data_IF_545152943169
#
_entry.id   IF_545152943169
#
_cell.length_a   1.000
_cell.length_b   1.000
_cell.length_c   1.000
_cell.angle_alpha   90.00
_cell.angle_beta   90.00
_cell.angle_gamma   90.00
#
_symmetry.space_group_name_H-M   'P 1'
#
loop_
_entity.id
_entity.type
_entity.pdbx_description
1 polymer ?
#
# COMPACT_ATOMS: atom_id res chain seq x y z
N UNK A 1 -23.70 -52.31 -23.79
CA UNK A 1 -22.71 -51.65 -22.18
C UNK A 1 -21.86 -51.32 -22.79
N UNK A 2 -20.94 -52.17 -23.84
CA UNK A 2 -18.95 -51.98 -23.91
C UNK A 2 -19.11 -50.34 -24.08
N UNK A 3 -20.30 -49.57 -24.96
CA UNK A 3 -20.12 -48.21 -25.13
C UNK A 3 -20.47 -47.33 -23.87
N UNK A 4 -21.57 -47.38 -23.29
CA UNK A 4 -21.53 -46.48 -22.17
C UNK A 4 -20.51 -46.79 -21.09
N UNK A 5 -19.86 -47.99 -21.01
CA UNK A 5 -18.73 -48.07 -19.79
C UNK A 5 -17.49 -46.93 -20.31
N UNK A 6 -17.10 -46.88 -22.17
CA UNK A 6 -16.31 -45.92 -22.46
C UNK A 6 -16.61 -44.35 -22.35
N UNK A 7 -17.76 -44.39 -22.50
CA UNK A 7 -18.57 -42.62 -22.28
C UNK A 7 -18.28 -42.36 -20.75
N UNK A 8 -18.07 -42.88 -19.87
CA UNK A 8 -18.33 -42.75 -18.35
C UNK A 8 -17.16 -42.56 -17.84
N UNK A 9 -16.16 -43.79 -18.85
CA UNK A 9 -14.14 -43.47 -18.64
C UNK A 9 -13.77 -42.50 -18.80
N UNK A 10 -14.31 -41.46 -20.53
CA UNK A 10 -13.46 -40.49 -20.59
C UNK A 10 -14.67 -39.13 -20.28
N UNK A 11 -15.74 -39.39 -19.35
CA UNK A 11 -16.30 -38.27 -18.48
C UNK A 11 -15.53 -38.19 -16.85
N UNK A 12 -15.13 -39.21 -16.41
CA UNK A 12 -14.37 -39.36 -15.48
C UNK A 12 -13.09 -39.20 -15.42
N UNK A 13 -12.37 -38.88 -16.68
CA UNK A 13 -10.72 -38.43 -16.90
C UNK A 13 -10.75 -36.85 -17.26
N UNK A 14 -12.23 -36.50 -17.76
CA UNK A 14 -12.43 -35.03 -17.96
C UNK A 14 -12.40 -34.53 -16.76
N UNK A 15 -13.13 -34.54 -15.80
CA UNK A 15 -12.84 -34.21 -14.25
C UNK A 15 -11.71 -34.08 -13.63
N UNK A 16 -10.64 -34.98 -13.78
CA UNK A 16 -9.30 -34.56 -13.56
C UNK A 16 -8.67 -33.85 -13.69
N UNK A 17 -9.04 -32.88 -15.02
CA UNK A 17 -8.09 -31.73 -15.14
C UNK A 17 -8.53 -30.27 -14.61
N UNK A 18 -9.22 -30.33 -13.67
CA UNK A 18 -9.52 -29.46 -13.20
C UNK A 18 -8.49 -29.08 -11.79
N UNK A 19 -7.53 -28.66 -12.30
CA UNK A 19 -6.64 -28.33 -11.28
C UNK A 19 -7.08 -27.15 -10.26
N UNK A 20 -6.59 -26.71 -9.39
CA UNK A 20 -7.19 -25.58 -8.29
C UNK A 20 -6.14 -24.72 -9.25
N UNK A 21 -7.05 -23.77 -10.04
CA UNK A 21 -6.35 -22.66 -10.35
C UNK A 21 -6.31 -20.90 -9.45
N UNK A 22 -6.70 -21.59 -8.13
CA UNK A 22 -6.06 -20.80 -7.34
C UNK A 22 -4.80 -20.99 -6.57
N UNK A 23 -4.41 -19.86 -5.71
CA UNK A 23 -3.39 -19.94 -4.83
C UNK A 23 -3.67 -19.50 -3.63
N UNK A 24 -3.24 -19.83 -2.12
CA UNK A 24 -3.82 -19.31 -1.18
C UNK A 24 -2.91 -18.61 -0.34
N UNK A 25 -2.44 -17.82 -0.18
CA UNK A 25 -1.62 -17.38 1.01
C UNK A 25 -2.12 -17.54 2.77
N UNK A 26 -1.33 -17.89 3.04
CA UNK A 26 -1.59 -18.20 4.61
C UNK A 26 -1.01 -17.50 5.71
N UNK A 27 -0.49 -16.65 7.08
CA UNK A 27 -0.52 -16.74 7.91
C UNK A 27 0.57 -18.43 8.16
N UNK A 28 1.97 -18.23 8.12
CA UNK A 28 3.13 -19.07 8.75
C UNK A 28 2.95 -19.44 10.40
N UNK A 29 2.17 -18.40 10.86
CA UNK A 29 2.28 -18.94 12.79
C UNK A 29 0.67 -19.59 12.74
N UNK A 30 -0.50 -18.67 11.98
CA UNK A 30 -1.77 -18.80 12.61
C UNK A 30 -2.40 -19.59 11.50
N UNK A 31 -2.24 -20.11 10.39
CA UNK A 31 -2.69 -20.75 9.60
C UNK A 31 -3.74 -20.24 9.02
N UNK A 32 -4.09 -19.02 9.39
CA UNK A 32 -5.24 -18.06 8.83
C UNK A 32 -5.02 -17.59 7.45
N UNK A 33 -5.87 -17.50 6.57
CA UNK A 33 -5.85 -16.69 5.22
C UNK A 33 -5.03 -15.14 5.32
N UNK A 34 -4.14 -14.76 4.62
CA UNK A 34 -3.53 -13.10 4.34
C UNK A 34 -4.38 -12.60 3.32
N UNK A 35 -5.27 -11.47 3.22
CA UNK A 35 -5.64 -10.74 2.31
C UNK A 35 -4.75 -9.68 2.13
N UNK A 36 -5.08 -9.50 0.69
CA UNK A 36 -4.27 -8.11 -0.02
C UNK A 36 -2.72 -8.36 -0.01
N UNK A 37 -2.26 -9.79 0.29
CA UNK A 37 -0.80 -9.71 -0.43
C UNK A 37 -0.76 -9.51 -1.92
N UNK A 38 0.24 -8.59 -2.27
CA UNK A 38 0.58 -8.33 -3.50
C UNK A 38 1.56 -9.19 -3.33
N UNK A 39 1.33 -9.44 -5.19
CA UNK A 39 2.22 -10.57 -5.79
C UNK A 39 2.65 -9.25 -7.33
N UNK A 40 4.13 -8.92 -7.12
CA UNK A 40 4.77 -8.48 -8.31
C UNK A 40 5.48 -8.82 -9.42
N UNK A 41 5.30 -8.64 -10.68
CA UNK A 41 6.10 -9.62 -11.74
C UNK A 41 7.51 -9.28 -11.75
N UNK A 42 8.13 -9.40 -12.63
CA UNK A 42 9.47 -9.42 -13.26
C UNK A 42 9.82 -7.89 -13.49
N UNK A 43 9.04 -7.05 -14.05
CA UNK A 43 8.83 -6.16 -14.37
C UNK A 43 8.49 -4.97 -12.96
N UNK A 44 8.33 -5.16 -12.05
CA UNK A 44 7.66 -4.52 -10.63
C UNK A 44 6.40 -4.37 -11.04
N UNK A 45 5.66 -4.83 -12.12
CA UNK A 45 3.96 -4.74 -12.59
C UNK A 45 3.49 -5.48 -11.18
N UNK A 46 2.92 -4.72 -10.64
CA UNK A 46 1.39 -5.56 -9.79
C UNK A 46 0.58 -6.45 -10.30
N UNK A 47 0.94 -7.98 -10.27
CA UNK A 47 0.15 -8.67 -11.17
C UNK A 47 -1.49 -9.30 -10.09
N UNK A 48 -1.03 -9.19 -9.03
CA UNK A 48 -2.63 -9.63 -8.40
C UNK A 48 -2.49 -9.23 -7.28
N UNK A 49 -3.30 -9.21 -6.02
CA UNK A 49 -4.04 -9.33 -4.84
C UNK A 49 -4.51 -10.05 -4.32
N UNK A 50 -4.15 -10.97 -3.31
CA UNK A 50 -5.22 -11.62 -2.40
C UNK A 50 -6.22 -10.90 -2.03
N UNK A 51 -7.77 -11.33 -2.36
CA UNK A 51 -8.77 -11.38 -1.47
C UNK A 51 -9.08 -11.75 -0.10
N UNK A 52 -10.36 -11.59 0.75
CA UNK A 52 -10.64 -11.95 1.64
C UNK A 52 -10.09 -13.01 2.42
N UNK A 53 -10.33 -13.90 1.58
CA UNK A 53 -9.99 -15.66 1.53
C UNK A 53 -8.39 -15.86 1.49
N UNK A 54 -7.45 -14.79 1.67
CA UNK A 54 -5.96 -15.00 0.89
C UNK A 54 -5.63 -15.60 -0.54
N UNK A 55 -6.82 -15.67 -1.22
CA UNK A 55 -6.83 -16.28 -2.57
C UNK A 55 -6.32 -15.40 -3.58
N UNK A 56 -5.40 -15.83 -4.75
CA UNK A 56 -5.46 -15.36 -6.21
C UNK A 56 -5.56 -16.08 -7.41
N UNK A 57 -5.96 -15.72 -8.19
CA UNK A 57 -6.32 -16.55 -9.66
C UNK A 57 -4.54 -16.65 -10.45
N UNK A 58 -4.42 -18.09 -10.52
CA UNK A 58 -3.26 -18.42 -11.06
C UNK A 58 -2.90 -18.16 -12.32
N UNK A 59 -4.28 -18.09 -13.09
CA UNK A 59 -3.69 -17.66 -14.42
C UNK A 59 -3.42 -16.03 -14.51
N UNK A 60 -3.09 -15.04 -13.52
CA UNK A 60 -2.54 -14.13 -13.83
C UNK A 60 -0.99 -14.42 -13.52
N UNK A 61 -0.49 -15.37 -13.38
CA UNK A 61 0.74 -15.31 -13.41
C UNK A 61 1.45 -16.24 -14.46
N UNK A 62 2.18 -15.45 -15.25
CA UNK A 62 2.63 -15.74 -16.32
C UNK A 62 3.82 -17.15 -15.97
N UNK A 63 4.38 -18.33 -16.77
CA UNK A 63 5.36 -18.88 -16.79
C UNK A 63 6.68 -18.59 -17.52
N UNK A 64 6.64 -17.30 -17.93
CA UNK A 64 8.19 -16.65 -18.50
C UNK A 64 7.80 -16.11 -17.44
N UNK A 65 7.62 -15.30 -16.39
CA UNK A 65 8.20 -14.92 -15.19
C UNK A 65 9.11 -15.86 -14.47
N UNK A 66 10.01 -15.57 -14.22
CA UNK A 66 11.24 -16.59 -13.37
C UNK A 66 11.16 -16.66 -11.77
N UNK A 67 10.71 -15.25 -11.45
CA UNK A 67 10.48 -14.89 -10.32
C UNK A 67 8.96 -14.12 -9.87
N UNK A 68 8.75 -14.09 -8.98
CA UNK A 68 7.81 -13.09 -8.14
C UNK A 68 7.97 -12.76 -6.96
N UNK A 69 7.38 -11.69 -6.59
CA UNK A 69 7.80 -10.86 -5.29
C UNK A 69 6.70 -11.11 -4.43
N UNK A 70 6.38 -11.42 -3.57
CA UNK A 70 5.40 -11.38 -2.77
C UNK A 70 5.07 -10.56 -1.39
N UNK A 71 4.66 -9.35 -1.43
CA UNK A 71 4.71 -8.39 -0.32
C UNK A 71 3.41 -8.07 0.28
N UNK A 72 3.44 -8.15 1.88
CA UNK A 72 2.50 -8.07 2.89
C UNK A 72 2.42 -7.00 3.49
N UNK A 73 1.53 -6.09 4.02
CA UNK A 73 1.71 -4.56 4.78
C UNK A 73 3.31 -4.00 4.28
N UNK A 74 3.39 -3.76 3.12
CA UNK A 74 4.43 -2.83 2.59
C UNK A 74 5.69 -4.10 2.76
N UNK A 75 5.66 -4.58 3.37
CA UNK A 75 6.99 -5.53 3.44
C UNK A 75 7.13 -6.77 2.14
N UNK A 76 8.47 -7.07 2.08
CA UNK A 76 8.86 -8.29 0.99
C UNK A 76 8.91 -9.21 2.13
N UNK A 77 8.08 -10.24 1.72
CA UNK A 77 7.60 -11.00 2.58
C UNK A 77 8.33 -13.03 2.01
N UNK A 78 8.36 -12.67 0.77
CA UNK A 78 9.13 -13.92 -0.27
C UNK A 78 9.58 -13.27 -1.49
N UNK A 79 10.17 -14.36 -1.87
CA UNK A 79 10.26 -14.10 -3.33
C UNK A 79 10.42 -15.82 -3.43
N UNK A 80 9.11 -16.08 -4.71
CA UNK A 80 8.71 -17.06 -5.50
C UNK A 80 8.98 -17.53 -6.86
N UNK A 81 9.75 -18.67 -7.42
CA UNK A 81 9.86 -18.83 -8.80
C UNK A 81 8.31 -19.66 -9.01
N UNK A 82 8.27 -19.75 -10.66
CA UNK A 82 6.32 -20.18 -10.70
C UNK A 82 7.02 -21.78 -10.36
N UNK A 83 7.53 -22.79 -10.44
CA UNK A 83 7.50 -24.23 -9.85
C UNK A 83 7.51 -23.60 -8.38
N UNK A 84 7.29 -22.68 -7.56
CA UNK A 84 6.73 -22.50 -6.34
C UNK A 84 5.26 -22.41 -5.87
N UNK A 85 5.15 -21.50 -7.03
CA UNK A 85 3.69 -21.47 -7.63
C UNK A 85 2.72 -22.44 -7.97
N UNK A 86 3.30 -24.15 -8.01
CA UNK A 86 2.54 -25.53 -7.99
C UNK A 86 2.11 -25.50 -6.38
N UNK A 87 2.06 -24.98 -5.61
CA UNK A 87 1.49 -25.44 -4.03
C UNK A 87 0.05 -24.82 -4.24
N UNK A 88 -1.04 -25.09 -3.71
CA UNK A 88 -2.00 -24.39 -3.37
C UNK A 88 -2.06 -23.52 -2.40
N UNK A 89 -1.35 -23.52 -1.45
CA UNK A 89 -1.18 -22.96 0.03
C UNK A 89 0.22 -22.63 -0.26
N UNK A 90 0.51 -21.33 -0.15
CA UNK A 90 2.19 -21.05 0.32
C UNK A 90 1.98 -20.33 1.58
N UNK A 91 2.70 -20.31 2.71
CA UNK A 91 2.92 -19.77 4.21
C UNK A 91 3.96 -18.59 4.18
N UNK A 92 3.18 -17.50 4.87
CA UNK A 92 3.85 -16.31 4.24
C UNK A 92 4.27 -16.11 6.23
N UNK A 93 5.18 -16.04 6.51
CA UNK A 93 5.29 -15.04 7.65
C UNK A 93 5.43 -13.49 7.54
N UNK A 94 4.20 -13.47 8.55
CA UNK A 94 3.56 -11.95 8.29
C UNK A 94 3.50 -11.44 9.90
N UNK A 95 5.05 -11.45 10.44
CA UNK A 95 5.50 -10.85 11.90
C UNK A 95 5.13 -9.58 11.52
N UNK A 96 4.51 -8.64 12.69
CA UNK A 96 4.64 -7.50 12.90
C UNK A 96 5.30 -7.24 13.30
N UNK A 97 6.41 -6.21 13.33
CA UNK A 97 7.70 -5.62 14.49
C UNK A 97 6.53 -4.95 15.55
N UNK A 98 6.97 -5.21 16.70
CA UNK A 98 6.31 -4.66 17.66
C UNK A 98 7.17 -3.62 17.90
N UNK A 99 6.74 -2.13 18.25
CA UNK A 99 6.95 -0.93 18.77
C UNK A 99 6.84 -0.96 20.26
N UNK A 100 8.48 -0.33 20.67
CA UNK A 100 8.63 -0.29 22.20
C UNK A 100 7.98 0.93 22.77
N UNK A 101 6.86 0.79 23.91
CA UNK A 101 6.67 1.92 24.16
C UNK A 101 7.75 2.79 25.15
N UNK A 102 8.16 4.12 24.75
CA UNK A 102 9.05 5.18 25.89
C UNK A 102 7.82 5.66 26.65
N UNK A 103 8.29 4.83 27.90
CA UNK A 103 7.09 5.78 28.99
C UNK A 103 7.81 7.05 29.55
N UNK A 104 7.35 8.31 29.37
CA UNK A 104 7.76 9.30 30.32
C UNK A 104 6.93 9.69 31.36
N UNK A 105 7.22 9.41 32.72
CA UNK A 105 6.84 10.05 33.81
C UNK A 105 7.08 11.03 33.73
N UNK A 106 6.18 12.51 33.75
CA UNK A 106 5.85 13.40 33.72
C UNK A 106 4.56 13.65 34.42
N UNK A 107 4.39 14.37 35.83
CA UNK A 107 3.49 14.80 36.56
C UNK A 107 2.59 15.43 36.01
N UNK A 108 2.76 16.20 34.83
CA UNK A 108 1.49 17.38 34.57
C UNK A 108 1.39 16.86 32.72
N UNK A 109 0.18 16.54 32.16
CA UNK A 109 0.02 15.83 31.01
C UNK A 109 1.33 16.85 30.07
N UNK A 110 1.08 16.25 28.95
CA UNK A 110 2.28 16.89 27.52
C UNK A 110 1.35 17.72 26.84
N UNK A 111 1.24 18.48 26.49
CA UNK A 111 0.70 19.15 25.43
C UNK A 111 0.55 18.93 24.26
N UNK A 112 1.66 17.84 23.58
CA UNK A 112 1.73 17.27 22.26
C UNK A 112 2.07 16.24 21.95
N UNK A 113 1.74 15.19 21.23
CA UNK A 113 1.98 14.19 21.21
C UNK A 113 2.42 14.11 19.85
N UNK A 114 3.72 13.19 19.95
CA UNK A 114 4.68 13.12 18.59
C UNK A 114 4.52 11.50 18.12
N UNK A 115 4.31 11.12 17.07
CA UNK A 115 4.39 9.82 16.23
C UNK A 115 4.99 9.76 15.17
N UNK A 116 6.47 9.43 15.43
CA UNK A 116 7.12 9.34 14.30
C UNK A 116 7.26 8.42 13.43
N UNK A 117 7.62 7.92 12.09
CA UNK A 117 7.68 6.41 11.74
C UNK A 117 7.97 6.80 10.14
N UNK A 118 8.36 5.95 9.67
CA UNK A 118 8.73 5.38 8.05
C UNK A 118 7.08 6.04 7.14
N UNK A 119 7.74 6.47 6.27
CA UNK A 119 6.19 6.41 5.22
C UNK A 119 7.12 5.57 3.93
N UNK A 120 5.96 5.47 2.93
CA UNK A 120 6.21 5.33 1.56
C UNK A 120 4.87 6.03 0.68
N UNK A 121 5.16 6.32 -0.53
CA UNK A 121 3.79 6.81 -1.33
C UNK A 121 4.80 6.67 -2.78
N UNK A 122 3.57 5.88 -3.57
CA UNK A 122 3.51 5.51 -4.69
C UNK A 122 2.39 5.48 -5.60
N UNK A 123 2.75 6.05 -6.96
CA UNK A 123 1.50 5.87 -8.03
C UNK A 123 2.07 4.31 -9.06
N UNK A 124 0.58 4.11 -9.33
CA UNK A 124 0.59 2.56 -10.37
C UNK A 124 -0.19 3.70 -11.56
N UNK A 125 -0.02 3.43 -12.33
CA UNK A 125 -0.27 3.60 -14.10
C UNK A 125 -0.48 2.20 -14.43
N UNK A 126 -1.78 1.75 -14.79
CA UNK A 126 -2.26 0.62 -15.33
C UNK A 126 -1.45 -0.92 -14.70
N UNK A 127 -1.05 -0.26 -13.69
CA UNK A 127 -0.28 -1.59 -12.79
C UNK A 127 1.36 -1.55 -12.78
N UNK A 128 2.05 -0.76 -13.38
CA UNK A 128 3.22 -0.89 -13.63
C UNK A 128 3.35 0.85 -12.71
N UNK A 129 4.33 0.42 -11.54
CA UNK A 129 5.04 1.92 -11.02
C UNK A 129 5.41 2.44 -11.98
N UNK A 130 5.22 4.06 -11.27
CA UNK A 130 4.93 5.92 -12.15
C UNK A 130 5.91 6.31 -11.58
N UNK A 131 5.61 6.34 -10.15
CA UNK A 131 6.65 7.57 -9.34
C UNK A 131 6.71 6.57 -7.72
N UNK A 132 7.69 6.98 -7.23
CA UNK A 132 7.75 6.32 -5.56
C UNK A 132 8.46 7.85 -5.07
N UNK A 133 8.27 7.18 -3.85
CA UNK A 133 8.62 8.53 -2.66
C UNK A 133 8.74 7.53 -1.28
N UNK A 134 10.03 7.68 -0.17
CA UNK A 134 9.84 7.30 0.70
C UNK A 134 10.84 8.36 1.66
N UNK A 135 10.43 7.80 3.35
CA UNK A 135 11.30 8.93 4.46
C UNK A 135 10.68 8.78 5.50
N UNK A 136 11.42 9.71 6.25
CA UNK A 136 11.22 9.59 7.79
C UNK A 136 9.90 10.58 7.88
N UNK A 137 9.10 10.62 8.62
CA UNK A 137 8.14 11.63 8.74
C UNK A 137 7.97 11.45 10.72
N UNK A 138 7.21 13.13 10.88
CA UNK A 138 6.85 12.96 12.79
C UNK A 138 5.43 14.04 12.04
N UNK A 139 4.87 13.12 13.15
CA UNK A 139 3.50 14.00 12.88
C UNK A 139 2.90 14.55 14.30
N UNK A 140 2.69 15.24 14.75
CA UNK A 140 2.39 16.19 15.48
C UNK A 140 1.59 16.60 16.23
N UNK A 141 0.10 15.77 17.13
CA UNK A 141 -1.02 15.45 17.44
C UNK A 141 -0.99 16.54 18.77
N UNK A 142 -2.45 17.31 18.71
CA UNK A 142 -3.19 17.88 20.05
C UNK A 142 -3.12 16.76 21.57
N UNK A 143 -2.71 16.67 22.18
CA UNK A 143 -2.58 15.64 23.55
C UNK A 143 -3.94 15.79 24.06
N UNK A 144 -4.90 17.24 24.18
CA UNK A 144 -6.41 16.89 24.79
C UNK A 144 -7.67 16.72 23.44
N UNK A 145 -7.41 17.02 22.43
CA UNK A 145 -8.09 17.07 21.45
C UNK A 145 -8.13 15.95 20.50
N UNK A 146 -6.46 15.03 20.63
CA UNK A 146 -6.09 14.26 19.45
C UNK A 146 -5.72 14.38 18.09
N UNK A 147 -6.03 16.04 17.97
CA UNK A 147 -6.58 16.35 16.37
C UNK A 147 -4.76 16.65 15.72
N UNK A 148 -4.54 16.31 14.24
CA UNK A 148 -3.72 16.51 14.03
C UNK A 148 -2.74 18.15 13.77
N UNK A 149 -1.90 18.40 14.63
CA UNK A 149 -1.22 19.94 14.84
C UNK A 149 -0.48 20.20 12.84
N UNK A 150 0.43 19.34 12.82
CA UNK A 150 1.17 19.07 11.96
C UNK A 150 1.80 18.23 11.52
N UNK A 151 2.56 17.68 10.59
CA UNK A 151 3.40 16.69 9.71
C UNK A 151 4.54 17.09 8.83
N UNK A 152 5.58 17.07 9.89
CA UNK A 152 7.30 17.29 9.36
C UNK A 152 7.67 16.00 8.47
N UNK A 153 8.28 16.52 7.52
CA UNK A 153 9.15 15.40 6.82
C UNK A 153 10.92 15.51 7.60
N UNK A 154 11.40 14.43 7.77
CA UNK A 154 13.03 14.86 8.09
C UNK A 154 13.61 14.54 7.07
N UNK A 155 13.25 12.97 6.90
CA UNK A 155 14.42 12.59 5.22
C UNK A 155 13.46 12.60 4.24
N UNK A 156 13.67 11.73 3.01
CA UNK A 156 13.23 11.68 2.15
C UNK A 156 13.66 11.11 0.75
N UNK A 157 13.38 10.32 0.23
CA UNK A 157 13.53 9.92 -1.52
C UNK A 157 12.30 10.14 -2.40
N UNK A 158 12.47 10.67 -3.61
CA UNK A 158 11.94 10.45 -4.62
C UNK A 158 12.55 9.65 -5.90
N UNK A 159 11.78 9.25 -6.61
CA UNK A 159 11.92 8.44 -7.66
C UNK A 159 11.02 8.74 -8.67
N UNK A 160 11.33 9.27 -10.13
CA UNK A 160 10.45 9.47 -11.33
C UNK A 160 10.85 8.56 -12.29
N UNK A 161 10.34 8.74 -13.65
CA UNK A 161 10.50 8.16 -14.94
C UNK A 161 11.66 8.84 -15.54
N UNK A 162 12.65 8.30 -15.94
CA UNK A 162 13.27 8.86 -16.86
C UNK A 162 13.17 9.68 -17.63
N UNK A 163 12.12 8.76 -18.60
CA UNK A 163 12.07 9.20 -20.24
C UNK A 163 9.99 9.61 -20.39
N UNK A 164 9.30 10.20 -19.41
CA UNK A 164 8.40 10.33 -19.12
C UNK A 164 7.97 11.28 -20.34
N UNK A 165 7.41 10.95 -21.97
CA UNK A 165 7.33 11.54 -23.18
C UNK A 165 5.72 11.95 -22.45
N UNK A 166 5.58 12.97 -22.05
CA UNK A 166 4.25 13.31 -21.44
C UNK A 166 3.67 14.05 -23.32
N UNK A 167 2.95 13.02 -24.00
CA UNK A 167 2.18 13.10 -24.87
C UNK A 167 0.73 13.68 -24.39
N UNK A 168 0.66 15.06 -24.47
CA UNK A 168 -0.92 15.82 -23.99
C UNK A 168 -1.93 14.91 -24.29
N UNK A 169 -2.05 14.18 -25.24
CA UNK A 169 -3.50 13.16 -25.14
C UNK A 169 -3.09 11.58 -24.86
N UNK A 170 -2.00 10.84 -24.12
CA UNK A 170 -1.83 9.75 -24.20
C UNK A 170 -1.65 9.88 -22.55
N UNK A 171 -2.97 9.32 -21.89
CA UNK A 171 -2.56 9.75 -20.13
C UNK A 171 -1.89 8.57 -19.68
N UNK A 172 -1.51 7.46 -19.99
CA UNK A 172 -0.64 6.11 -19.80
C UNK A 172 0.68 7.08 -19.76
N UNK A 173 1.00 8.02 -20.68
CA UNK A 173 2.38 8.18 -20.70
C UNK A 173 2.68 9.16 -19.87
N UNK A 174 2.29 9.40 -18.87
CA UNK A 174 2.33 10.99 -17.91
C UNK A 174 3.46 10.52 -16.71
N UNK A 175 3.82 11.43 -16.29
CA UNK A 175 4.89 10.96 -14.80
C UNK A 175 3.82 11.82 -13.89
N UNK A 176 3.45 10.81 -13.23
CA UNK A 176 2.46 11.13 -11.93
C UNK A 176 2.80 11.47 -10.89
N UNK A 177 4.27 11.73 -10.41
CA UNK A 177 4.83 12.09 -9.68
C UNK A 177 4.77 13.69 -9.01
N UNK A 178 4.00 14.32 -9.92
CA UNK A 178 3.25 15.71 -8.96
C UNK A 178 1.91 15.02 -7.74
N UNK A 179 1.43 13.43 -8.11
CA UNK A 179 0.66 13.49 -7.19
C UNK A 179 1.13 12.55 -5.89
N UNK A 180 2.41 12.61 -6.04
CA UNK A 180 3.26 12.24 -4.53
C UNK A 180 3.01 13.30 -3.36
N UNK A 181 2.50 12.63 -2.28
CA UNK A 181 2.56 13.17 -0.93
C UNK A 181 2.92 12.25 0.06
N UNK A 182 2.86 12.92 0.96
CA UNK A 182 3.11 12.14 2.70
C UNK A 182 1.74 11.61 2.74
N UNK A 183 2.02 10.68 3.80
CA UNK A 183 0.20 10.02 4.20
C UNK A 183 -0.68 11.32 5.15
N UNK A 184 -1.33 11.57 5.45
CA UNK A 184 -2.34 12.76 6.04
C UNK A 184 -3.23 11.78 7.19
N UNK A 185 -2.49 11.80 8.47
CA UNK A 185 -2.64 11.34 9.70
C UNK A 185 -4.15 11.62 9.52
N UNK A 186 -5.33 12.82 9.57
CA UNK A 186 -5.44 13.66 10.03
C UNK A 186 -6.61 13.47 11.28
N UNK A 187 -7.38 12.23 10.64
CA UNK A 187 -8.50 11.66 11.97
C UNK A 187 -8.21 10.56 12.49
N UNK A 188 -6.78 9.99 12.64
CA UNK A 188 -6.24 8.62 12.95
C UNK A 188 -6.53 8.60 14.44
N UNK A 189 -6.30 10.32 15.47
CA UNK A 189 -6.55 10.13 16.56
C UNK A 189 -8.15 10.61 17.08
N UNK A 190 -9.33 10.63 16.04
CA UNK A 190 -10.58 10.28 16.00
C UNK A 190 -11.44 9.50 14.86
N UNK A 191 -11.54 8.00 15.01
CA UNK A 191 -11.67 7.55 13.79
C UNK A 191 -13.07 7.83 13.02
N UNK A 192 -13.66 7.79 14.49
CA UNK A 192 -15.95 8.51 14.07
C UNK A 192 -15.39 9.93 13.35
N UNK A 193 -14.38 10.55 13.36
CA UNK A 193 -15.12 11.66 12.59
C UNK A 193 -14.58 11.68 10.88
N UNK A 194 -14.16 10.61 10.41
CA UNK A 194 -14.43 9.83 8.71
C UNK A 194 -15.96 9.82 8.97
N UNK A 195 -16.65 9.30 9.52
CA UNK A 195 -17.81 8.90 9.19
C UNK A 195 -19.21 10.24 8.63
N UNK A 196 -19.15 9.95 7.42
CA UNK A 196 -19.68 11.21 6.83
C UNK A 196 -20.64 10.62 5.96
N UNK A 197 -21.53 11.31 5.16
CA UNK A 197 -22.50 10.89 4.33
C UNK A 197 -21.77 10.06 3.10
N UNK A 198 -20.86 10.02 2.67
CA UNK A 198 -19.99 9.54 1.67
C UNK A 198 -19.26 8.43 2.00
N UNK A 199 -18.30 7.91 3.20
CA UNK A 199 -17.64 7.54 3.82
C UNK A 199 -18.11 6.60 4.43
N UNK A 200 -18.17 5.03 4.15
CA UNK A 200 -18.57 4.06 4.96
C UNK A 200 -17.50 3.17 6.11
N UNK A 201 -17.49 3.55 7.03
CA UNK A 201 -16.40 2.76 8.33
C UNK A 201 -17.10 1.37 8.65
N UNK A 202 -15.99 0.73 8.57
CA UNK A 202 -15.95 -0.87 8.93
C UNK A 202 -15.26 -1.26 9.88
N UNK A 203 -15.50 -1.55 11.35
CA UNK A 203 -14.12 -2.35 12.26
C UNK A 203 -14.02 -3.98 11.97
N UNK A 204 -12.73 -4.28 11.78
CA UNK A 204 -12.24 -5.56 11.48
C UNK A 204 -11.52 -5.44 12.78
N UNK A 205 -12.08 -6.90 13.21
CA UNK A 205 -10.82 -7.41 14.45
C UNK A 205 -10.47 -8.53 14.00
N UNK A 206 -9.05 -8.50 13.83
CA UNK A 206 -8.13 -9.03 13.76
C UNK A 206 -7.73 -10.24 14.80
N UNK A 207 -6.92 -11.08 14.37
CA UNK A 207 -5.92 -12.22 15.28
C UNK A 207 -4.87 -11.16 16.10
N UNK A 208 -4.06 -10.48 15.74
CA UNK A 208 -3.06 -9.98 15.87
C UNK A 208 -3.67 -8.07 16.33
N UNK A 209 -3.97 -7.81 14.81
CA UNK A 209 -4.48 -6.18 15.35
C UNK A 209 -5.91 -5.91 14.66
N UNK A 210 -6.24 -5.09 15.51
CA UNK A 210 -7.47 -4.27 14.92
C UNK A 210 -7.52 -3.39 13.97
N UNK A 211 -8.42 -3.35 13.06
CA UNK A 211 -8.79 -2.48 11.85
C UNK A 211 -9.66 -2.01 11.79
N UNK A 212 -9.40 -0.41 11.09
CA UNK A 212 -10.57 0.50 10.62
C UNK A 212 -10.73 0.64 8.99
N UNK A 213 -11.20 0.50 8.46
CA UNK A 213 -11.55 0.64 7.10
C UNK A 213 -12.39 1.51 7.18
N UNK A 214 -12.12 2.87 6.26
CA UNK A 214 -13.16 3.95 5.49
C UNK A 214 -12.92 3.85 4.26
N UNK A 215 -14.27 3.74 3.77
CA UNK A 215 -14.22 3.61 2.16
C UNK A 215 -15.00 4.80 1.49
N UNK A 216 -14.47 5.89 0.85
CA UNK A 216 -15.47 7.06 -0.08
C UNK A 216 -15.25 6.26 -1.27
N UNK A 217 -16.43 6.40 -1.79
CA UNK A 217 -16.80 5.61 -3.08
C UNK A 217 -18.17 6.65 -3.52
N UNK A 218 -18.29 7.63 -3.68
CA UNK A 218 -19.08 8.44 -3.84
C UNK A 218 -19.40 8.66 -5.44
N UNK A 219 -18.07 8.41 -6.11
CA UNK A 219 -17.85 8.70 -7.27
C UNK A 219 -17.19 7.22 -7.99
N UNK A 220 -17.76 6.32 -7.48
CA UNK A 220 -17.21 4.92 -7.99
C UNK A 220 -17.62 4.60 -9.24
N UNK A 221 -18.85 4.79 -9.63
CA UNK A 221 -19.62 4.36 -10.57
C UNK A 221 -20.32 5.74 -11.62
N UNK A 222 -19.57 6.86 -11.16
CA UNK A 222 -19.97 7.94 -12.15
C UNK A 222 -18.81 8.52 -13.02
N UNK A 223 -19.19 9.06 -14.04
CA UNK A 223 -18.11 9.23 -15.10
C UNK A 223 -18.37 10.74 -15.08
N UNK A 224 -17.44 11.50 -15.41
CA UNK A 224 -17.46 13.00 -15.67
C UNK A 224 -16.57 13.59 -16.43
N UNK A 225 -16.78 14.58 -16.98
CA UNK A 225 -15.57 15.19 -17.84
C UNK A 225 -15.42 16.66 -17.48
N UNK A 226 -13.85 16.65 -17.53
CA UNK A 226 -13.43 18.00 -17.20
C UNK A 226 -11.88 18.56 -18.18
N UNK A 227 -12.09 19.85 -19.15
CA UNK A 227 -11.40 20.19 -19.88
C UNK A 227 -11.20 19.01 -20.97
N UNK A 228 -11.77 18.31 -21.66
CA UNK A 228 -11.37 17.06 -22.64
C UNK A 228 -11.57 16.21 -22.02
N UNK A 229 -10.86 15.77 -20.24
CA UNK A 229 -10.62 14.55 -20.33
C UNK A 229 -11.85 13.93 -19.67
N UNK A 230 -11.94 12.98 -19.16
CA UNK A 230 -13.05 11.85 -18.83
C UNK A 230 -12.42 10.95 -17.81
N UNK A 231 -13.06 11.30 -16.34
CA UNK A 231 -12.31 10.73 -14.78
C UNK A 231 -13.69 9.48 -14.84
N UNK A 232 -13.45 8.14 -14.40
CA UNK A 232 -14.35 7.57 -13.65
C UNK A 232 -13.82 6.80 -12.80
N UNK A 233 -14.47 5.88 -11.51
CA UNK A 233 -13.87 5.04 -10.58
C UNK A 233 -13.07 5.76 -9.85
N UNK A 234 -13.70 7.03 -9.59
CA UNK A 234 -13.14 7.87 -8.10
C UNK A 234 -13.70 7.28 -6.52
N UNK A 235 -12.65 6.26 -6.02
CA UNK A 235 -12.47 5.82 -5.11
C UNK A 235 -11.64 5.83 -3.91
N UNK A 236 -11.90 5.77 -2.58
CA UNK A 236 -10.37 5.72 -1.74
C UNK A 236 -10.80 4.68 -0.38
N UNK A 237 -9.55 3.66 -0.33
CA UNK A 237 -9.95 2.89 0.67
C UNK A 237 -8.66 3.16 1.95
N UNK A 238 -9.15 3.56 2.67
CA UNK A 238 -8.07 3.74 4.15
C UNK A 238 -8.39 2.94 5.32
N UNK A 239 -7.10 2.12 5.23
CA UNK A 239 -7.30 1.01 6.45
C UNK A 239 -5.81 1.70 7.49
N UNK A 240 -6.54 1.78 8.91
CA UNK A 240 -5.73 1.94 10.15
C UNK A 240 -5.56 0.84 10.83
N UNK A 241 -4.68 0.48 11.46
CA UNK A 241 -4.59 -1.15 11.94
C UNK A 241 -4.05 -0.35 13.78
N UNK A 242 -4.53 -0.78 14.51
CA UNK A 242 -4.53 -0.66 15.58
C UNK A 242 -3.97 -2.05 16.67
N UNK A 243 -3.48 -1.57 18.19
CA UNK A 243 -3.21 -2.87 18.77
C UNK A 243 -4.59 -3.32 19.45
N UNK A 244 -4.08 -5.32 19.04
CA UNK A 244 -5.94 -5.82 19.41
C UNK A 244 -6.71 -5.68 20.68
N UNK A 245 -7.45 -5.90 20.55
CA UNK A 245 -8.54 -5.36 22.11
C UNK A 245 -8.09 -3.99 22.38
N UNK A 246 -7.25 -3.04 21.89
CA UNK A 246 -7.04 -1.48 22.33
C UNK A 246 -8.70 -0.82 22.04
N UNK A 247 -8.14 0.37 23.01
CA UNK A 247 -9.17 1.98 22.76
C UNK A 247 -9.17 2.68 21.23
N UNK A 248 -8.24 1.87 20.67
CA UNK A 248 -7.74 2.70 19.12
C UNK A 248 -7.15 3.84 19.04
N UNK A 249 -6.65 4.30 20.33
CA UNK A 249 -6.02 5.46 20.54
C UNK A 249 -4.88 5.83 19.59
N UNK A 250 -4.11 7.00 19.51
CA UNK A 250 -2.96 7.73 19.05
C UNK A 250 -1.79 6.65 19.68
N UNK A 251 -1.63 6.05 20.68
CA UNK A 251 -0.77 5.29 21.56
C UNK A 251 -0.64 3.69 20.73
N UNK A 252 -1.98 3.30 20.12
CA UNK A 252 -2.29 1.87 20.14
C UNK A 252 -2.23 1.65 18.51
N UNK A 253 -1.78 2.93 17.52
CA UNK A 253 -2.04 3.12 16.42
C UNK A 253 -0.26 2.26 16.07
N UNK A 254 -1.06 1.79 14.93
CA UNK A 254 0.58 0.47 14.50
C UNK A 254 0.50 0.55 12.87
N UNK A 255 -0.70 1.15 12.48
CA UNK A 255 -0.57 1.32 10.44
C UNK A 255 -0.81 2.22 10.01
N UNK A 256 -1.18 3.10 8.90
CA UNK A 256 -1.83 3.70 7.96
C UNK A 256 -1.35 3.39 6.52
N UNK A 257 -2.91 2.99 5.96
CA UNK A 257 -2.58 2.48 4.35
C UNK A 257 -3.93 3.25 3.82
N UNK A 258 -3.65 3.84 2.89
CA UNK A 258 -4.66 5.24 1.90
C UNK A 258 -4.08 4.50 0.52
N UNK A 259 -5.20 4.19 0.01
CA UNK A 259 -4.99 3.82 -1.70
C UNK A 259 -6.14 4.74 -2.30
N UNK A 260 -5.62 5.39 -3.39
CA UNK A 260 -6.85 6.28 -3.89
C UNK A 260 -6.68 5.86 -5.61
N UNK A 261 -7.89 5.41 -5.99
CA UNK A 261 -7.88 5.01 -7.52
C UNK A 261 -8.76 6.05 -8.11
N UNK A 262 -8.40 6.32 -9.71
CA UNK A 262 -9.04 6.80 -10.53
C UNK A 262 -8.90 6.57 -11.98
N UNK A 263 -9.96 6.25 -12.75
CA UNK A 263 -9.79 5.90 -14.57
C UNK A 263 -9.68 7.19 -15.17
N UNK A 264 -9.09 7.65 -15.63
CA UNK A 264 -9.12 8.69 -16.42
C UNK A 264 -8.27 8.64 -18.06
N UNK A 265 -9.09 9.28 -18.85
CA UNK A 265 -8.99 9.14 -20.45
C UNK A 265 -8.85 10.84 -20.53
N UNK A 266 -8.13 10.75 -21.89
CA UNK A 266 -8.20 12.41 -23.05
C UNK A 266 -9.79 11.77 -23.91
N UNK A 267 -10.43 12.50 -24.52
CA UNK A 267 -11.47 12.37 -25.41
C UNK A 267 -11.42 11.36 -26.39
N UNK A 268 -9.87 11.71 -27.27
CA UNK A 268 -9.46 11.27 -27.89
C UNK A 268 -8.79 9.60 -28.11
N UNK A 269 -8.66 9.27 -26.19
CA UNK A 269 -7.98 8.07 -26.04
C UNK A 269 -9.75 7.16 -26.09
N UNK A 270 -9.19 5.60 -26.70
CA UNK A 270 -10.08 4.55 -26.22
C UNK A 270 -10.32 4.12 -25.15
N UNK A 271 -9.24 3.84 -24.30
CA UNK A 271 -9.73 3.45 -23.13
C UNK A 271 -9.08 3.97 -22.01
N UNK A 272 -9.76 3.83 -21.00
CA UNK A 272 -9.10 4.94 -19.66
C UNK A 272 -8.18 4.05 -19.42
N UNK A 273 -7.14 4.86 -18.86
CA UNK A 273 -5.92 4.82 -18.10
C UNK A 273 -6.10 4.73 -15.94
N UNK A 274 -5.70 3.14 -15.77
CA UNK A 274 -5.68 3.28 -14.25
C UNK A 274 -4.97 3.80 -13.43
N UNK A 275 -5.02 5.18 -12.78
CA UNK A 275 -4.40 5.39 -11.78
C UNK A 275 -4.41 5.23 -10.21
N UNK A 276 -3.53 4.50 -9.84
CA UNK A 276 -3.62 4.22 -7.95
C UNK A 276 -2.82 4.53 -7.54
N UNK A 277 -2.89 5.47 -6.30
CA UNK A 277 -2.09 6.21 -5.55
C UNK A 277 -2.01 5.49 -4.24
N UNK A 278 -0.86 5.08 -3.57
CA UNK A 278 -0.86 4.54 -2.32
C UNK A 278 0.04 5.90 -1.42
N UNK A 279 -0.44 5.28 -0.01
CA UNK A 279 0.12 6.34 1.04
C UNK A 279 0.33 6.07 2.15
N UNK A 280 1.32 5.73 2.67
CA UNK A 280 1.80 4.05 3.60
C UNK A 280 2.45 5.16 4.88
N UNK A 281 1.88 4.73 6.42
CA UNK A 281 3.08 4.74 7.58
C UNK A 281 2.71 3.97 8.38
N UNK A 282 4.01 4.75 8.88
CA UNK A 282 4.53 2.78 9.88
C UNK A 282 5.16 3.42 11.08
N UNK A 283 4.45 4.31 12.05
CA UNK A 283 5.05 4.71 13.45
C UNK A 283 6.04 3.95 13.81
N UNK A 284 7.24 4.32 14.30
CA UNK A 284 8.33 3.47 15.11
C UNK A 284 8.71 4.29 16.17
N UNK A 285 8.05 5.02 16.79
CA UNK A 285 8.09 5.86 17.75
C UNK A 285 6.78 6.77 18.68
N UNK A 286 6.92 6.63 19.57
CA UNK A 286 6.06 7.38 20.16
C UNK A 286 6.61 8.20 21.24
N UNK A 287 5.81 9.61 21.72
CA UNK A 287 6.56 10.22 22.54
C UNK A 287 5.63 11.32 23.33
N UNK A 288 5.85 12.15 23.93
CA UNK A 288 5.08 13.60 24.61
C UNK A 288 5.96 14.41 24.67
N UNK A 289 5.56 15.42 24.02
CA UNK A 289 6.32 17.01 24.11
C UNK A 289 5.75 17.98 25.23
N UNK A 290 5.98 19.42 25.32
CA UNK A 290 5.36 20.52 25.43
C UNK A 290 5.97 21.22 24.59
N UNK A 291 6.81 21.20 23.61
CA UNK A 291 7.21 22.34 22.61
C UNK A 291 6.99 21.53 21.43
N UNK A 292 6.51 21.86 20.25
CA UNK A 292 6.82 21.39 18.94
C UNK A 292 7.62 21.85 18.14
N UNK A 293 8.84 22.49 18.29
CA UNK A 293 10.08 22.65 17.84
C UNK A 293 11.03 21.80 16.96
N UNK A 294 9.86 21.16 16.18
CA UNK A 294 10.89 20.87 14.60
C UNK A 294 11.05 21.23 14.09
N UNK A 295 11.96 21.04 13.39
CA UNK A 295 12.98 21.46 11.89
C UNK A 295 12.11 20.83 10.81
N UNK A 296 11.27 22.46 10.18
CA UNK A 296 10.13 21.55 9.02
C UNK A 296 11.14 21.94 7.80
N UNK A 297 11.16 20.28 7.14
CA UNK A 297 11.47 20.34 6.01
C UNK A 297 10.29 20.16 5.08
N UNK A 298 10.12 20.97 4.22
CA UNK A 298 9.28 20.86 3.23
C UNK A 298 9.35 19.47 2.12
N UNK A 299 8.51 19.19 2.01
CA UNK A 299 8.37 17.74 0.90
C UNK A 299 8.78 18.01 -0.45
N UNK A 300 9.61 18.20 -1.18
CA UNK A 300 9.99 18.36 -2.58
C UNK A 300 9.19 16.87 -3.53
N UNK A 301 8.31 17.11 -4.06
CA UNK A 301 8.47 16.11 -5.61
C UNK A 301 9.80 15.96 -6.47
N UNK A 302 10.19 16.89 -6.53
CA UNK A 302 11.08 16.88 -7.66
C UNK A 302 12.79 16.88 -7.11
N UNK A 303 13.02 16.69 -6.00
CA UNK A 303 13.71 16.51 -5.18
C UNK A 303 14.26 15.35 -4.15
N UNK A 304 15.43 14.46 -3.70
CA UNK A 304 14.94 13.84 -2.95
C UNK A 304 15.93 15.17 -1.76
N UNK A 305 15.84 14.54 -0.38
CA UNK A 305 16.58 14.99 0.76
C UNK A 305 17.10 14.16 2.01
N UNK A 306 18.28 13.76 1.78
CA UNK A 306 18.25 13.08 3.19
C UNK A 306 19.55 13.17 3.53
N UNK A 307 20.38 13.16 4.64
CA UNK A 307 21.48 13.02 5.06
C UNK A 307 22.37 11.42 5.62
N UNK A 308 21.53 10.48 5.47
CA UNK A 308 21.75 9.17 6.16
C UNK A 308 20.95 8.09 5.23
N UNK A 309 21.52 7.10 4.82
CA UNK A 309 20.86 5.89 4.37
C UNK A 309 19.68 5.28 5.41
N UNK A 310 18.65 5.71 5.80
CA UNK A 310 17.51 5.70 6.53
C UNK A 310 17.30 4.12 5.88
N UNK A 311 17.09 4.07 4.95
CA UNK A 311 16.13 2.57 3.86
C UNK A 311 17.23 1.74 4.59
N UNK A 312 18.55 1.92 4.54
CA UNK A 312 18.94 0.71 5.18
C UNK A 312 19.17 -0.64 6.56
N UNK A 313 18.28 1.01 6.98
CA UNK A 313 17.80 -0.01 8.77
C UNK A 313 16.93 -0.88 7.95
N UNK A 314 16.65 -2.19 8.57
CA UNK A 314 16.32 -3.35 8.97
C UNK A 314 14.49 -3.35 9.07
N UNK A 315 14.50 -1.95 10.07
CA UNK A 315 12.68 -1.94 10.00
C UNK A 315 12.17 -0.73 9.15
N UNK A 316 12.83 -0.44 7.95
CA UNK A 316 12.60 0.63 7.04
C UNK A 316 12.08 -0.21 6.56
N UNK A 317 10.46 -0.32 5.93
CA UNK A 317 9.70 -0.52 4.82
C UNK A 317 10.44 -0.46 3.76
N UNK A 318 11.21 -1.54 2.95
CA UNK A 318 12.42 -1.07 2.09
C UNK A 318 11.50 -1.44 0.38
N UNK A 319 10.37 -0.80 0.25
CA UNK A 319 9.82 -0.36 -1.00
C UNK A 319 10.10 -0.52 -2.27
N UNK A 320 11.59 0.48 -2.43
CA UNK A 320 12.45 0.80 -3.19
C UNK A 320 13.53 -0.03 -3.99
N UNK A 321 13.81 -1.34 -2.85
CA UNK A 321 14.41 -2.35 -3.08
C UNK A 321 13.88 -3.50 -3.67
N UNK A 322 11.92 -3.26 -3.45
CA UNK A 322 11.47 -4.61 -3.85
C UNK A 322 11.55 -4.19 -5.74
N UNK A 323 10.98 -2.75 -5.82
CA UNK A 323 10.69 -2.43 -6.90
C UNK A 323 12.09 -2.52 -7.64
N UNK A 324 13.30 -1.98 -6.92
CA UNK A 324 14.42 -2.46 -7.92
C UNK A 324 15.15 -3.95 -8.55
N UNK A 325 14.49 -4.50 -7.83
CA UNK A 325 15.08 -6.10 -8.36
C UNK A 325 14.52 -6.20 -9.74
N UNK A 326 13.33 -5.74 -9.71
CA UNK A 326 12.25 -5.86 -11.05
C UNK A 326 12.17 -4.70 -11.85
N UNK A 327 12.58 -3.54 -11.44
CA UNK A 327 12.68 -2.39 -12.23
C UNK A 327 14.19 -2.55 -12.77
N UNK A 328 14.56 -2.19 -14.08
CA UNK A 328 15.75 -2.09 -14.42
C UNK A 328 15.92 -0.96 -15.15
N UNK A 329 15.37 0.30 -14.74
CA UNK A 329 15.68 1.58 -15.09
C UNK A 329 14.78 2.68 -15.62
N UNK A 330 13.51 2.12 -15.46
CA UNK A 330 12.56 2.95 -15.51
C UNK A 330 12.42 4.26 -14.44
N UNK A 331 12.65 3.79 -13.13
CA UNK A 331 12.68 5.04 -12.12
C UNK A 331 14.02 5.87 -11.80
N UNK A 332 14.34 6.85 -11.90
CA UNK A 332 15.58 7.36 -11.07
C UNK A 332 15.08 7.99 -10.00
N UNK A 333 16.14 8.15 -9.06
CA UNK A 333 16.35 8.51 -7.62
C UNK A 333 16.64 10.06 -8.49
N UNK A 334 15.93 11.31 -8.19
CA UNK A 334 15.42 12.47 -8.02
C UNK A 334 17.09 13.34 -7.31
N UNK A 335 18.03 14.28 -8.10
CA UNK A 335 19.06 14.77 -7.04
C UNK A 335 18.57 15.24 -5.59
N UNK A 336 19.43 14.62 -4.72
CA UNK A 336 19.82 14.68 -3.35
C UNK A 336 19.69 16.21 -3.19
N UNK A 337 19.36 17.11 -2.71
CA UNK A 337 19.46 18.70 -2.34
C UNK A 337 20.45 18.84 -1.26
N UNK A 338 21.03 17.57 -0.26
CA UNK A 338 21.69 18.34 1.28
C UNK A 338 23.16 17.60 0.94
#
# INVERSE_FOLDING_TARGET
MKTKLLIYSVFIFLFNFIQAQTITFVSEKTNKPLPKVSVFGKDGSILAYSDIDGKIDKKVLSPDQEKFQLVYNNFPVATLSYADLSQEIIRINDQVKEIEAVIIKNTKPAKYIFIKGNFNAYVTVNNKLNSYADGIATYIFDNKTKKLKSANVEQYRVFRLTDAKEEKKQTASWDYGSSLQIPKLKNVGNPEEYKTKKNTIKELKGDRKDQIEVTGAALQEKEFSLFGFRFFDIRTILNMSFEKESEKTLKDFLEYNEVAFVKLKHKSEPDYTQIILYNNFYPTEFSFSNDNDIEKVKFDKNNSNYNASYWQDSSFPNMQTIFSSFFKGDLKEQPNKK
#
